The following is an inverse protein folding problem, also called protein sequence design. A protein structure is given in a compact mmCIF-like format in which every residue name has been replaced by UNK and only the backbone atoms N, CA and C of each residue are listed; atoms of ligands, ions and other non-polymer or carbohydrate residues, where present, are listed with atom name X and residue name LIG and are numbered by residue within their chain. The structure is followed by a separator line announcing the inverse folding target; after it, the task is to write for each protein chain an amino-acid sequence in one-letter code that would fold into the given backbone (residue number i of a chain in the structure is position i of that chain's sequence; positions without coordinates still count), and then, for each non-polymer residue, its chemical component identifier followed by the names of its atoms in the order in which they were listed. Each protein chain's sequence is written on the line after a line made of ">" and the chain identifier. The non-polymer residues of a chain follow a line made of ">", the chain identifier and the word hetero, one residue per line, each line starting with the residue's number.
data_IF_565563817231
#
_entry.id   IF_565563817231
#
_cell.length_a   1.000
_cell.length_b   1.000
_cell.length_c   1.000
_cell.angle_alpha   90.00
_cell.angle_beta   90.00
_cell.angle_gamma   90.00
#
_symmetry.space_group_name_H-M   'P 1'
#
loop_
_entity.id
_entity.type
_entity.pdbx_description
1 polymer ?
#
# COMPACT_ATOMS: atom_id res chain seq x y z
N UNK A 1 8.89 -6.93 6.90
CA UNK A 1 7.32 -6.31 6.33
C UNK A 1 7.50 -5.27 5.13
N UNK A 2 6.61 -5.37 4.21
CA UNK A 2 6.67 -3.90 3.09
C UNK A 2 7.23 -2.70 4.04
N UNK A 3 8.16 -1.98 3.87
CA UNK A 3 7.95 -0.65 4.01
C UNK A 3 8.99 0.24 3.00
N UNK A 4 8.57 -0.30 2.20
CA UNK A 4 9.09 0.61 0.85
C UNK A 4 8.58 0.11 -0.21
N UNK A 5 8.13 1.04 -1.24
CA UNK A 5 7.48 0.75 -2.54
C UNK A 5 8.04 1.73 -3.18
N UNK A 6 8.28 1.36 -4.70
CA UNK A 6 7.83 2.57 -6.13
C UNK A 6 6.90 2.70 -6.96
N UNK A 7 7.05 3.72 -7.65
CA UNK A 7 6.54 4.17 -8.43
C UNK A 7 7.58 4.46 -9.59
N UNK A 8 7.59 3.68 -10.21
CA UNK A 8 8.52 3.18 -11.75
C UNK A 8 8.44 4.87 -12.93
N UNK A 9 9.55 5.77 -13.27
CA UNK A 9 9.38 6.71 -14.12
C UNK A 9 8.67 6.18 -15.58
N UNK A 10 8.54 5.25 -15.99
CA UNK A 10 7.83 4.19 -17.06
C UNK A 10 6.30 4.25 -16.72
N UNK A 11 5.64 4.43 -15.56
CA UNK A 11 4.28 3.77 -14.97
C UNK A 11 3.32 5.14 -15.27
N UNK A 12 3.24 5.13 -16.84
CA UNK A 12 2.28 6.07 -17.43
C UNK A 12 0.76 6.37 -16.84
N UNK A 13 0.60 5.33 -16.56
CA UNK A 13 -1.26 5.22 -15.52
C UNK A 13 -0.85 5.77 -13.90
N UNK A 14 0.51 5.32 -13.26
CA UNK A 14 0.21 5.88 -11.73
C UNK A 14 0.84 7.50 -12.09
N UNK A 15 1.48 7.66 -13.04
CA UNK A 15 1.71 9.16 -13.36
C UNK A 15 0.87 10.31 -13.41
N UNK A 16 -0.11 9.67 -14.26
CA UNK A 16 -1.19 10.63 -14.32
C UNK A 16 -2.31 10.26 -13.06
N UNK A 17 -2.33 9.34 -12.28
CA UNK A 17 -3.40 9.32 -10.98
C UNK A 17 -2.17 10.29 -10.32
N UNK A 18 -1.17 10.51 -10.12
CA UNK A 18 -0.15 11.94 -9.31
C UNK A 18 -0.35 12.95 -9.60
N UNK A 19 -0.39 13.49 -11.17
CA UNK A 19 -1.11 14.70 -11.89
C UNK A 19 -2.57 14.69 -11.56
N UNK A 20 -3.42 14.28 -11.65
CA UNK A 20 -5.21 14.15 -11.31
C UNK A 20 -4.99 14.85 -9.88
N UNK A 21 -4.89 13.72 -8.76
CA UNK A 21 -4.91 14.26 -7.26
C UNK A 21 -4.08 15.55 -6.88
N UNK A 22 -3.06 15.83 -7.89
CA UNK A 22 -2.51 16.97 -7.27
C UNK A 22 -3.08 18.22 -7.51
N UNK A 23 -4.24 18.10 -8.02
CA UNK A 23 -5.22 19.36 -8.90
C UNK A 23 -6.64 19.56 -7.96
N UNK A 24 -6.06 18.83 -6.96
CA UNK A 24 -7.21 18.84 -5.56
C UNK A 24 -7.41 19.41 -4.78
N UNK A 25 -8.38 19.62 -3.98
CA UNK A 25 -8.75 20.37 -2.85
C UNK A 25 -8.38 19.72 -1.76
N UNK A 26 -8.08 18.70 -1.84
CA UNK A 26 -7.23 17.57 -0.60
C UNK A 26 -5.74 18.11 -0.68
N UNK A 27 -5.29 17.91 -1.91
CA UNK A 27 -4.23 18.20 -2.02
C UNK A 27 -3.59 19.85 -1.33
N UNK A 28 -4.48 20.85 -1.61
CA UNK A 28 -4.06 21.88 -1.27
C UNK A 28 -4.17 22.34 0.48
N UNK A 29 -5.00 21.19 0.74
CA UNK A 29 -5.28 21.18 2.34
C UNK A 29 -4.07 20.51 2.78
N UNK A 30 -3.69 19.21 2.19
CA UNK A 30 -2.41 18.61 2.73
C UNK A 30 -0.74 19.65 2.62
N UNK A 31 -0.58 20.43 1.47
CA UNK A 31 0.56 21.60 1.69
C UNK A 31 0.05 22.80 2.85
N UNK A 32 -1.20 23.19 2.84
CA UNK A 32 -1.47 23.49 3.94
C UNK A 32 -0.94 23.52 5.60
N UNK A 33 -0.84 22.24 5.23
CA UNK A 33 -1.03 21.42 6.52
C UNK A 33 0.51 21.40 6.77
N UNK A 34 1.92 21.59 5.62
CA UNK A 34 2.97 21.31 5.65
C UNK A 34 3.44 19.93 4.74
N UNK A 35 2.59 19.15 4.59
CA UNK A 35 2.27 18.41 4.01
C UNK A 35 2.73 18.01 2.37
N UNK A 36 3.93 17.66 2.14
CA UNK A 36 4.27 17.75 0.44
C UNK A 36 3.92 16.38 0.19
N UNK A 37 2.15 16.11 -0.95
CA UNK A 37 2.09 14.81 -1.81
C UNK A 37 2.91 15.01 -2.96
N UNK A 38 3.67 13.59 -2.90
CA UNK A 38 4.52 13.08 -4.12
C UNK A 38 3.67 13.52 -5.32
N UNK A 39 4.61 14.24 -6.20
CA UNK A 39 4.42 15.07 -7.81
C UNK A 39 5.48 14.08 -8.80
N UNK A 40 5.81 12.77 -8.61
CA UNK A 40 6.45 11.99 -9.49
C UNK A 40 6.92 11.07 -9.08
N UNK A 41 7.72 10.34 -10.07
CA UNK A 41 8.45 8.81 -9.93
C UNK A 41 8.93 8.86 -8.66
N UNK A 42 9.36 7.54 -7.88
CA UNK A 42 10.48 7.70 -7.11
C UNK A 42 10.20 6.42 -5.72
N UNK A 43 10.98 6.15 -4.96
CA UNK A 43 11.15 5.73 -3.72
C UNK A 43 9.73 6.13 -2.64
N UNK A 44 8.81 5.16 -2.80
CA UNK A 44 8.25 5.53 -1.56
C UNK A 44 8.15 5.12 0.05
N UNK A 45 8.43 5.89 0.88
CA UNK A 45 8.57 5.57 2.42
C UNK A 45 7.14 6.15 3.02
N UNK A 46 7.45 5.22 4.40
CA UNK A 46 6.25 5.83 5.49
C UNK A 46 6.22 7.26 6.00
N UNK A 47 4.75 8.02 6.35
CA UNK A 47 4.57 9.29 5.85
C UNK A 47 4.41 9.77 4.43
N UNK A 48 4.74 9.26 3.78
CA UNK A 48 4.29 9.73 2.44
C UNK A 48 3.31 9.93 2.02
N UNK A 49 2.63 11.17 1.57
CA UNK A 49 0.93 11.14 1.20
C UNK A 49 1.05 10.75 -0.89
N UNK A 50 0.33 9.84 -1.05
CA UNK A 50 0.67 9.19 -2.19
C UNK A 50 -0.91 8.57 -3.15
N UNK A 51 -1.33 8.64 -4.32
CA UNK A 51 -2.50 8.07 -4.42
C UNK A 51 -2.92 6.61 -4.14
N UNK A 52 -3.93 6.76 -3.61
CA UNK A 52 -4.59 5.32 -3.85
C UNK A 52 -6.19 5.63 -3.90
N UNK A 53 -6.68 4.41 -4.23
CA UNK A 53 -8.20 4.03 -4.52
C UNK A 53 -9.16 3.75 -4.26
N UNK A 54 -10.19 4.06 -4.22
CA UNK A 54 -11.46 3.97 -2.65
C UNK A 54 -12.34 4.22 -3.59
N UNK A 55 -13.77 3.61 -3.02
CA UNK A 55 -15.06 4.24 -2.83
C UNK A 55 -15.65 5.42 -2.31
N UNK A 56 -16.46 6.37 -2.79
CA UNK A 56 -16.47 7.81 -2.13
C UNK A 56 -17.92 7.46 -1.24
N UNK A 57 -18.73 8.28 -0.66
CA UNK A 57 -19.75 8.45 0.08
C UNK A 57 -20.92 7.53 -0.91
N UNK A 58 -20.75 7.94 -2.19
CA UNK A 58 -21.42 7.03 -3.06
C UNK A 58 -21.39 5.81 -4.10
N UNK A 59 -20.33 5.48 -3.10
CA UNK A 59 -20.12 4.27 -3.75
C UNK A 59 -19.26 3.79 -5.56
N UNK A 60 -18.68 5.27 -5.60
CA UNK A 60 -18.09 5.47 -7.03
C UNK A 60 -16.52 5.23 -6.57
N UNK A 61 -15.59 4.37 -7.75
CA UNK A 61 -14.53 4.39 -7.39
C UNK A 61 -14.12 6.09 -7.61
N UNK A 62 -12.68 6.31 -6.63
CA UNK A 62 -12.17 7.53 -7.46
C UNK A 62 -10.83 7.28 -6.58
N UNK A 63 -9.82 8.35 -6.89
CA UNK A 63 -8.62 8.00 -6.27
C UNK A 63 -8.35 9.27 -5.84
N UNK A 64 -7.58 8.82 -4.33
CA UNK A 64 -7.53 10.09 -3.09
C UNK A 64 -5.98 9.99 -2.88
N UNK A 65 -5.32 11.34 -2.39
CA UNK A 65 -4.17 11.08 -1.38
C UNK A 65 -4.73 11.25 -0.14
N UNK A 66 -3.99 9.88 -0.19
CA UNK A 66 -3.61 9.37 1.09
C UNK A 66 -2.40 9.15 1.70
N UNK A 67 -1.72 9.36 3.21
CA UNK A 67 -0.94 9.34 4.20
C UNK A 67 -0.49 7.92 4.43
N UNK A 68 0.86 7.36 4.10
CA UNK A 68 1.22 5.69 4.33
C UNK A 68 1.24 6.02 6.11
N UNK A 69 0.56 5.40 7.01
CA UNK A 69 0.62 5.19 8.27
C UNK A 69 -0.65 5.70 9.11
N UNK A 70 -0.82 4.90 10.34
CA UNK A 70 -1.34 5.10 10.89
C UNK A 70 -1.06 5.47 12.14
N UNK A 71 -0.84 6.89 12.85
CA UNK A 71 -0.64 7.56 13.68
C UNK A 71 -1.02 6.42 15.19
N UNK A 72 -0.09 7.06 15.91
CA UNK A 72 -0.38 6.02 17.41
C UNK A 72 -0.43 6.91 18.63
N UNK A 73 -1.37 6.84 19.84
CA UNK A 73 -1.61 7.79 20.72
C UNK A 73 -0.26 7.88 21.20
N UNK A 74 0.17 6.55 21.31
CA UNK A 74 1.24 6.68 22.63
C UNK A 74 2.87 6.04 22.28
N UNK A 75 2.49 5.71 20.68
CA UNK A 75 4.07 5.57 20.23
C UNK A 75 4.13 6.76 18.96
N UNK A 76 5.72 7.25 18.50
CA UNK A 76 6.11 7.88 17.39
C UNK A 76 6.17 7.57 16.55
N UNK A 77 6.14 6.24 16.63
CA UNK A 77 6.00 5.04 15.08
C UNK A 77 4.47 4.79 14.78
N UNK A 78 4.79 5.04 13.56
CA UNK A 78 3.74 4.52 12.34
C UNK A 78 2.85 3.14 12.20
N UNK A 79 1.56 2.50 12.46
CA UNK A 79 1.33 1.39 11.88
C UNK A 79 1.50 1.06 10.16
N UNK A 80 2.38 1.12 9.97
CA UNK A 80 2.52 1.36 8.04
C UNK A 80 1.79 -0.26 7.52
N UNK A 81 1.84 -1.32 8.35
CA UNK A 81 1.27 -2.19 7.71
C UNK A 81 -0.25 -3.01 9.29
N UNK A 82 -0.76 -4.25 8.08
CA UNK A 82 -1.82 -4.97 9.03
C UNK A 82 -1.32 -6.37 8.22
N UNK A 83 -1.74 -7.41 9.34
CA UNK A 83 -1.83 -8.47 8.75
C UNK A 83 -3.17 -9.21 8.46
N UNK A 84 -2.61 -9.58 7.53
CA UNK A 84 -4.24 -10.41 6.91
C UNK A 84 -4.67 -11.33 7.93
N UNK A 85 -4.62 -11.40 8.54
CA UNK A 85 -4.68 -13.17 9.37
C UNK A 85 -5.46 -12.30 11.03
N UNK A 86 -5.20 -11.46 10.94
CA UNK A 86 -5.87 -10.47 12.55
C UNK A 86 -5.82 -8.94 11.81
N UNK A 87 -6.51 -8.84 10.78
CA UNK A 87 -6.75 -7.79 10.82
C UNK A 87 -8.51 -7.45 11.20
N UNK A 88 -9.17 -8.28 10.78
CA UNK A 88 -10.24 -7.93 11.28
C UNK A 88 -10.67 -8.44 12.35
N UNK A 89 -9.59 -8.93 13.25
CA UNK A 89 -10.23 -8.86 14.66
C UNK A 89 -9.09 -7.76 16.04
N UNK A 90 -8.14 -7.19 15.72
CA UNK A 90 -7.23 -5.90 15.97
C UNK A 90 -8.97 -4.67 16.15
N UNK A 91 -8.86 -3.68 17.32
CA UNK A 91 -9.43 -2.71 17.52
C UNK A 91 -9.11 -2.14 16.27
N UNK A 92 -7.73 -1.50 16.36
CA UNK A 92 -7.02 -0.38 15.33
C UNK A 92 -7.62 -0.66 13.84
N UNK A 93 -7.75 -1.47 13.41
CA UNK A 93 -7.92 -1.76 12.11
C UNK A 93 -9.62 -2.76 12.08
N UNK A 94 -10.21 -3.02 12.62
CA UNK A 94 -11.36 -3.45 12.34
C UNK A 94 -12.39 -2.56 11.57
N UNK A 95 -12.78 -1.61 11.73
CA UNK A 95 -13.60 -1.02 11.55
C UNK A 95 -12.85 -0.53 9.67
N UNK A 96 -11.60 -0.21 9.95
CA UNK A 96 -11.26 -0.21 8.49
C UNK A 96 -11.27 -1.35 7.66
N UNK A 97 -10.87 -1.86 8.36
CA UNK A 97 -10.82 -3.58 7.04
C UNK A 97 -12.37 -3.90 6.36
N UNK A 98 -13.46 -3.10 7.46
CA UNK A 98 -15.08 -3.85 7.10
C UNK A 98 -15.33 -2.99 5.91
N UNK A 99 -15.22 -1.19 6.39
CA UNK A 99 -15.60 -0.49 5.81
C UNK A 99 -15.11 0.70 5.10
N UNK A 100 -13.97 0.71 4.49
CA UNK A 100 -12.58 1.79 3.93
C UNK A 100 -11.37 0.97 3.62
N UNK A 101 -11.61 0.17 2.83
CA UNK A 101 -10.58 -1.05 1.74
C UNK A 101 -9.99 0.31 0.60
N UNK A 102 -9.07 0.47 0.26
CA UNK A 102 -8.61 0.85 -0.72
C UNK A 102 -7.19 0.03 -1.04
N UNK A 103 -7.05 0.36 -2.29
CA UNK A 103 -5.65 -0.07 -3.38
C UNK A 103 -4.83 0.65 -3.27
N UNK A 104 -3.58 0.81 -3.56
CA UNK A 104 -2.20 1.40 -3.55
C UNK A 104 -1.38 0.94 -4.86
N UNK A 105 -1.33 1.67 -6.12
CA UNK A 105 -0.85 1.48 -7.14
C UNK A 105 0.68 1.55 -7.00
N UNK A 106 1.37 0.47 -7.30
CA UNK A 106 2.78 0.28 -7.37
C UNK A 106 3.69 -0.15 -8.64
N UNK A 107 4.73 0.17 -8.67
CA UNK A 107 5.29 -0.65 -9.96
C UNK A 107 6.15 -1.79 -9.11
N UNK A 108 6.51 -1.41 -7.85
CA UNK A 108 7.58 -2.54 -7.65
C UNK A 108 7.67 -2.54 -6.04
N UNK A 109 8.02 -3.02 -5.14
CA UNK A 109 8.38 -3.16 -3.75
C UNK A 109 9.72 -3.47 -3.09
N UNK A 110 10.24 -3.04 -1.84
CA UNK A 110 11.60 -3.07 -2.11
C UNK A 110 11.54 -3.83 -0.62
N UNK A 111 12.05 -5.24 -0.30
CA UNK A 111 12.94 -5.62 0.52
C UNK A 111 13.90 -6.30 0.53
N UNK A 112 15.17 -6.12 1.72
CA UNK A 112 16.21 -6.54 2.50
C UNK A 112 16.33 -7.98 2.70
N UNK A 113 17.06 -8.57 2.31
CA UNK A 113 17.80 -9.58 2.90
C UNK A 113 18.15 -9.89 4.41
N UNK A 114 17.53 -10.60 5.26
CA UNK A 114 18.44 -10.65 6.75
C UNK A 114 19.73 -11.16 6.51
N UNK A 115 20.49 -10.74 6.64
CA UNK A 115 22.15 -11.32 7.33
C UNK A 115 22.09 -11.44 8.93
N UNK A 116 22.62 -12.60 8.83
CA UNK A 116 22.60 -12.87 9.92
C UNK A 116 23.05 -12.18 11.25
N UNK A 117 24.02 -11.61 10.62
CA UNK A 117 24.75 -10.30 11.52
C UNK A 117 24.53 -9.16 11.13
N UNK A 118 23.13 -8.76 11.40
CA UNK A 118 22.03 -7.91 12.18
C UNK A 118 23.03 -6.25 10.89
N UNK A 119 23.36 -6.11 9.99
CA UNK A 119 23.43 -5.38 8.77
C UNK A 119 22.53 -5.18 8.21
N UNK A 120 22.18 -4.02 7.79
CA UNK A 120 20.97 -3.97 6.58
C UNK A 120 21.25 -4.61 5.38
N UNK A 121 20.80 -5.66 5.31
CA UNK A 121 21.16 -6.86 4.35
C UNK A 121 20.80 -6.41 2.93
N UNK A 122 21.34 -7.06 1.53
CA UNK A 122 21.27 -6.13 0.12
C UNK A 122 19.71 -6.12 0.04
N UNK A 123 19.64 -4.89 -1.03
CA UNK A 123 18.36 -4.86 -1.32
C UNK A 123 17.67 -5.00 -2.48
N UNK A 124 16.79 -5.59 -2.44
CA UNK A 124 15.92 -6.30 -3.42
C UNK A 124 14.71 -5.34 -4.38
N UNK A 125 14.41 -5.48 -5.66
CA UNK A 125 13.31 -5.01 -6.38
C UNK A 125 12.18 -6.33 -6.14
N UNK A 126 11.29 -6.27 -6.02
CA UNK A 126 10.41 -7.33 -5.97
C UNK A 126 8.89 -7.09 -6.88
N UNK A 127 8.61 -7.64 -7.60
CA UNK A 127 7.12 -7.89 -8.42
C UNK A 127 6.48 -9.03 -9.10
N UNK A 128 5.29 -9.19 -9.31
CA UNK A 128 4.67 -9.94 -9.75
C UNK A 128 5.27 -10.33 -10.81
N UNK A 129 5.48 -11.73 -10.95
CA UNK A 129 6.00 -12.04 -12.65
C UNK A 129 5.01 -12.03 -13.93
N UNK A 130 4.03 -11.22 -13.61
CA UNK A 130 2.49 -10.66 -14.79
C UNK A 130 3.21 -9.20 -14.89
N UNK A 131 2.95 -8.47 -15.97
CA UNK A 131 3.67 -7.23 -16.04
C UNK A 131 2.37 -6.14 -15.80
N UNK A 132 2.68 -4.90 -15.53
CA UNK A 132 1.57 -3.87 -15.26
C UNK A 132 1.35 -3.04 -14.01
N UNK A 133 0.38 -2.31 -13.22
CA UNK A 133 0.66 -2.01 -11.63
C UNK A 133 0.56 -3.03 -10.93
N UNK A 134 0.87 -2.97 -9.84
CA UNK A 134 0.72 -3.37 -8.73
C UNK A 134 -0.09 -3.22 -7.82
N UNK A 135 -1.15 -3.85 -8.00
CA UNK A 135 -1.96 -3.53 -6.78
C UNK A 135 -2.15 -3.63 -5.33
N UNK A 136 -1.84 -2.91 -4.54
CA UNK A 136 -1.33 -3.66 -3.06
C UNK A 136 -2.64 -2.89 -2.37
N UNK A 137 -3.11 -4.27 -1.76
CA UNK A 137 -4.23 -4.59 -0.84
C UNK A 137 -4.25 -3.31 0.13
N UNK A 138 -4.72 -2.30 0.45
CA UNK A 138 -4.43 -1.59 1.83
C UNK A 138 -6.47 -1.16 2.17
N UNK A 139 -6.43 -0.29 3.64
CA UNK A 139 -7.52 -0.14 4.31
C UNK A 139 -7.07 1.56 4.89
N UNK A 140 -7.87 1.83 5.29
CA UNK A 140 -7.49 3.74 5.47
C UNK A 140 -8.56 3.87 6.62
N UNK A 141 -7.89 4.68 7.22
CA UNK A 141 -9.14 6.00 8.45
C UNK A 141 -8.39 7.06 8.36
N UNK A 142 -9.39 7.86 8.59
CA UNK A 142 -9.71 9.15 8.90
C UNK A 142 -8.75 9.93 9.62
N UNK A 143 -7.61 10.72 10.03
CA UNK A 143 -6.92 10.89 11.16
C UNK A 143 -7.56 12.64 11.08
N UNK A 144 -8.65 13.21 11.72
CA UNK A 144 -9.22 14.45 11.58
C UNK A 144 -9.69 14.84 10.08
N UNK A 145 -9.03 15.10 9.67
CA UNK A 145 -9.31 15.49 7.78
C UNK A 145 -8.57 15.02 7.21
N UNK A 146 -7.32 14.22 7.51
CA UNK A 146 -6.29 13.29 6.40
C UNK A 146 -6.50 11.98 6.44
N UNK A 147 -6.99 11.38 5.51
CA UNK A 147 -6.74 9.70 5.37
C UNK A 147 -5.55 9.22 5.21
N UNK A 148 -5.72 8.53 6.06
CA UNK A 148 -4.08 7.82 6.11
C UNK A 148 -4.43 6.17 5.68
N UNK A 149 -3.45 5.12 5.25
CA UNK A 149 -3.78 3.93 5.14
C UNK A 149 -2.57 2.84 5.61
N UNK A 150 -2.88 1.88 5.70
CA UNK A 150 -2.01 0.91 6.10
C UNK A 150 -1.97 -0.18 4.77
N UNK A 151 -0.66 -0.90 4.87
CA UNK A 151 -0.68 -1.88 3.31
C UNK A 151 -0.98 -3.55 4.27
N UNK A 152 -2.17 -3.89 3.72
CA UNK A 152 -1.98 -5.28 3.85
C UNK A 152 -0.92 -6.08 3.60
N UNK A 153 -0.46 -7.10 4.96
CA UNK A 153 0.62 -8.15 4.57
C UNK A 153 0.21 -9.53 4.90
N UNK A 154 0.55 -10.61 3.95
CA UNK A 154 0.41 -11.93 4.43
C UNK A 154 1.46 -13.05 4.63
N UNK A 155 1.86 -13.71 5.11
CA UNK A 155 3.21 -14.71 4.89
C UNK A 155 3.60 -14.73 3.45
N UNK A 156 5.01 -15.08 3.57
CA UNK A 156 5.44 -14.70 2.18
C UNK A 156 5.41 -16.11 1.01
N UNK A 157 5.92 -15.64 0.00
CA UNK A 157 5.65 -16.94 -0.85
C UNK A 157 6.88 -17.35 -1.01
N UNK A 158 6.96 -18.73 -1.34
CA UNK A 158 7.91 -19.67 -1.25
C UNK A 158 9.10 -18.93 -1.62
N UNK A 159 8.98 -18.07 -3.11
CA UNK A 159 10.31 -17.50 -4.07
C UNK A 159 10.91 -16.13 -3.64
N UNK A 160 10.32 -15.39 -2.37
CA UNK A 160 10.74 -14.56 -1.75
C UNK A 160 10.77 -14.47 0.22
N UNK A 161 10.74 -15.83 0.52
CA UNK A 161 10.25 -15.90 2.34
C UNK A 161 11.96 -15.70 2.61
N UNK A 162 13.05 -16.72 2.02
CA UNK A 162 14.38 -16.25 1.96
C UNK A 162 14.58 -15.23 2.29
N UNK A 163 13.98 -14.13 2.09
CA UNK A 163 14.37 -12.22 2.13
C UNK A 163 13.93 -12.29 3.44
N UNK A 164 11.95 -12.31 3.15
CA UNK A 164 11.28 -11.67 4.61
C UNK A 164 10.41 -13.22 4.56
N UNK A 165 10.01 -13.12 5.73
CA UNK A 165 8.83 -14.03 6.33
C UNK A 165 7.28 -13.43 6.32
N UNK A 166 7.34 -12.29 5.39
CA UNK A 166 5.96 -11.31 5.22
C UNK A 166 6.38 -10.68 3.60
N UNK A 167 5.38 -10.60 2.90
CA UNK A 167 4.96 -10.17 1.68
C UNK A 167 3.48 -9.34 1.80
N UNK A 168 3.70 -8.17 1.05
CA UNK A 168 2.16 -7.53 0.41
C UNK A 168 1.34 -8.50 0.39
N UNK A 169 -0.18 -8.21 0.56
CA UNK A 169 -1.28 -8.62 -0.40
C UNK A 169 -1.53 -7.28 -1.91
N UNK A 170 -0.57 -8.38 -2.80
CA UNK A 170 -0.90 -8.05 -4.18
C UNK A 170 -1.93 -8.47 -4.80
N UNK A 171 -2.52 -7.66 -5.36
CA UNK A 171 -4.16 -8.07 -6.20
C UNK A 171 -3.97 -8.25 -7.64
N UNK A 172 -4.49 -8.67 -8.49
CA UNK A 172 -5.01 -8.29 -9.98
C UNK A 172 -6.03 -7.22 -10.02
N UNK A 173 -6.16 -6.68 -11.23
CA UNK A 173 -7.15 -5.56 -11.76
C UNK A 173 -8.40 -5.87 -10.77
N UNK A 174 -8.95 -7.32 -11.00
CA UNK A 174 -10.24 -7.22 -11.21
C UNK A 174 -10.64 -7.39 -9.60
N UNK A 175 -9.42 -8.09 -8.81
CA UNK A 175 -10.10 -8.12 -7.42
C UNK A 175 -9.55 -7.50 -6.68
N UNK A 176 -8.58 -6.20 -7.00
CA UNK A 176 -8.37 -4.82 -6.80
C UNK A 176 -9.85 -3.95 -6.48
N UNK A 177 -10.42 -4.34 -7.65
CA UNK A 177 -11.91 -3.63 -8.02
C UNK A 177 -13.03 -4.09 -7.32
N UNK A 178 -12.62 -5.88 -6.68
CA UNK A 178 -13.88 -6.27 -5.63
C UNK A 178 -12.95 -5.95 -4.49
N UNK A 179 -12.06 -5.82 -4.08
CA UNK A 179 -11.60 -5.23 -2.90
C UNK A 179 -11.72 -4.45 -2.27
N UNK A 180 -11.83 -3.07 -2.92
CA UNK A 180 -12.78 -1.73 -2.42
C UNK A 180 -13.92 -2.20 -2.23
N UNK A 181 -15.12 -2.64 -2.92
CA UNK A 181 -16.36 -3.18 -2.39
C UNK A 181 -15.98 -3.68 -1.28
N UNK A 182 -17.63 -2.84 -0.26
CA UNK A 182 -18.21 -3.37 0.67
C UNK A 182 -18.60 -4.70 1.07
N UNK A 183 -19.26 -5.16 -0.31
CA UNK A 183 -19.97 -6.40 -0.44
C UNK A 183 -18.95 -7.30 -0.69
N UNK A 184 -18.02 -7.60 -0.84
CA UNK A 184 -17.12 -8.82 -0.96
C UNK A 184 -16.70 -8.86 0.75
N UNK A 185 -16.12 -10.38 0.57
CA UNK A 185 -15.28 -10.68 2.21
C UNK A 185 -13.71 -10.46 1.93
N UNK A 186 -13.24 -9.48 2.26
CA UNK A 186 -11.72 -9.22 1.77
C UNK A 186 -10.69 -10.61 1.77
N UNK A 187 -11.08 -11.14 3.22
CA UNK A 187 -10.57 -12.64 3.60
C UNK A 187 -10.33 -13.47 2.42
N UNK A 188 -11.21 -13.80 1.67
CA UNK A 188 -11.57 -14.67 0.72
C UNK A 188 -11.06 -14.07 -0.43
N UNK A 189 -10.32 -12.78 -1.05
CA UNK A 189 -9.80 -11.89 -1.95
C UNK A 189 -8.74 -12.20 -1.76
N UNK A 190 -8.10 -11.65 -0.63
CA UNK A 190 -6.95 -11.65 0.00
C UNK A 190 -5.81 -12.78 -0.58
N UNK A 191 -6.87 -14.22 -0.21
CA UNK A 191 -6.95 -15.73 -0.65
C UNK A 191 -6.59 -15.75 -1.92
N UNK A 192 -6.53 -15.06 -2.64
CA UNK A 192 -6.74 -14.82 -4.26
C UNK A 192 -5.54 -14.38 -4.90
N UNK A 193 -4.37 -13.30 -3.86
CA UNK A 193 -3.62 -12.68 -4.16
C UNK A 193 -2.40 -13.30 -5.26
N UNK A 194 -2.17 -12.79 -6.04
CA UNK A 194 -0.47 -13.20 -6.51
C UNK A 194 0.30 -13.63 -5.66
N UNK A 195 1.29 -14.66 -5.75
CA UNK A 195 1.84 -15.47 -4.94
C UNK A 195 3.61 -15.60 -5.70
N UNK A 196 3.47 -16.05 -6.68
CA UNK A 196 4.56 -15.81 -7.77
C UNK A 196 5.50 -14.90 -7.88
N UNK A 197 6.54 -14.42 -7.15
CA UNK A 197 7.49 -12.67 -7.25
C UNK A 197 8.72 -13.49 -7.94
N UNK A 198 9.09 -12.35 -9.15
CA UNK A 198 10.21 -12.26 -9.37
C UNK A 198 11.07 -10.93 -8.80
N UNK A 199 12.38 -11.61 -8.30
CA UNK A 199 12.95 -10.46 -7.62
C UNK A 199 14.88 -10.47 -8.62
N UNK A 200 14.95 -8.80 -8.09
CA UNK A 200 16.31 -8.57 -9.06
C UNK A 200 16.76 -7.46 -7.94
N UNK A 201 18.23 -8.20 -7.85
CA UNK A 201 19.42 -7.47 -6.58
C UNK A 201 19.19 -5.50 -7.32
N UNK A 202 19.05 -4.62 -6.18
CA UNK A 202 18.97 -3.72 -6.48
C UNK A 202 19.72 -2.20 -6.47
N UNK A 203 21.33 -3.11 -6.74
CA UNK A 203 22.70 -2.58 -6.09
C UNK A 203 23.54 -2.01 -4.69
#
# INVERSE_FOLDING_TARGET
>A
MCGRYVIAPLDDEILEMIREINRTKLAEMFREKGISPITEAGEITPASVVPAVALNRKGERRIFQMKWGFAQDYAKKLLINARVETAAEKPVFREAWSQRRCVIPASYYIEWDHDEKKKPGKKYVIRPEQNGVVWLAGFYRMEGQIPAFVIVTRAADETVSWMHDRMPVILQADDAERWIRHDNDPGMIAGKCLGKMKWEYAG
#
